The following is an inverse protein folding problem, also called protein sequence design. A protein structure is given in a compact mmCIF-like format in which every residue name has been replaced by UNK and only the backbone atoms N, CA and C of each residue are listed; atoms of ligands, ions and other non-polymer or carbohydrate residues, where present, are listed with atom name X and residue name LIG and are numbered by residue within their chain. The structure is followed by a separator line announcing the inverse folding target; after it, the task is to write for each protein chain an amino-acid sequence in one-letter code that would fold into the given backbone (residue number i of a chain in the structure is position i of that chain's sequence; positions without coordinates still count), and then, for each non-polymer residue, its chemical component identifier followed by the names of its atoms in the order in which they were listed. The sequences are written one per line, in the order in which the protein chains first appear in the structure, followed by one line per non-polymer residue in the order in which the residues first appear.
data_IF_256064173182
#
_entry.id   IF_256064173182
#
_cell.length_a   1.000
_cell.length_b   1.000
_cell.length_c   1.000
_cell.angle_alpha   90.00
_cell.angle_beta   90.00
_cell.angle_gamma   90.00
#
_symmetry.space_group_name_H-M   'P 1'
#
loop_
_entity.id
_entity.type
_entity.pdbx_description
1 polymer ?
#
# COMPACT_ATOMS: atom_id res chain seq x y z
N UNK A 1 -4.77 13.79 8.89
CA UNK A 1 -4.53 13.34 7.87
C UNK A 1 -6.16 12.76 8.20
N UNK A 2 -6.86 13.08 7.00
CA UNK A 2 -8.49 12.82 7.23
C UNK A 2 -8.28 11.13 6.22
N UNK A 3 -8.76 10.45 6.57
CA UNK A 3 -8.90 8.57 6.73
C UNK A 3 -10.27 8.66 6.46
N UNK A 4 -10.79 8.41 5.47
CA UNK A 4 -12.52 8.13 4.79
C UNK A 4 -12.75 6.65 4.68
N UNK A 5 -13.89 6.30 4.83
CA UNK A 5 -14.68 5.06 4.45
C UNK A 5 -14.00 4.32 3.59
N UNK A 6 -13.64 4.92 2.36
CA UNK A 6 -13.36 4.31 0.72
C UNK A 6 -11.72 4.34 0.81
N UNK A 7 -10.88 4.83 1.90
CA UNK A 7 -9.58 4.59 2.06
C UNK A 7 -9.41 2.98 2.71
N UNK A 8 -9.99 2.80 4.49
CA UNK A 8 -10.36 2.08 4.65
C UNK A 8 -10.89 0.69 4.09
N UNK A 9 -11.73 0.65 3.03
CA UNK A 9 -12.06 -0.18 1.93
C UNK A 9 -11.68 -0.49 1.18
N UNK A 10 -10.21 0.37 0.78
CA UNK A 10 -9.15 0.07 -0.38
C UNK A 10 -7.98 -0.63 0.53
N UNK A 11 -7.90 -0.19 1.61
CA UNK A 11 -6.61 -1.12 2.39
C UNK A 11 -7.46 -2.65 2.59
N UNK A 12 -8.21 -2.54 2.67
CA UNK A 12 -8.95 -3.91 2.91
C UNK A 12 -9.04 -4.66 1.87
N UNK A 13 -9.26 -4.13 0.25
CA UNK A 13 -9.03 -5.40 -0.52
C UNK A 13 -7.65 -5.36 -1.06
N UNK A 14 -6.69 -4.70 -0.46
CA UNK A 14 -5.24 -4.93 -0.84
C UNK A 14 -4.91 -5.67 -0.48
N UNK A 15 -5.56 -5.93 1.18
CA UNK A 15 -4.77 -7.16 2.38
C UNK A 15 -5.05 -8.62 1.33
N UNK A 16 -6.25 -8.51 0.87
CA UNK A 16 -6.23 -9.70 0.14
C UNK A 16 -5.87 -9.85 -1.46
N UNK A 17 -5.28 -8.91 -2.06
CA UNK A 17 -4.35 -8.61 -2.93
C UNK A 17 -3.57 -10.12 -3.62
N UNK A 18 -3.41 -10.74 -4.52
CA UNK A 18 -2.25 -12.03 -4.93
C UNK A 18 -1.64 -11.55 -6.25
N UNK A 19 -1.95 -10.17 -6.81
CA UNK A 19 -1.43 -9.75 -7.96
C UNK A 19 -0.26 -8.24 -7.21
N UNK A 20 0.80 -8.20 -8.26
CA UNK A 20 1.72 -6.97 -8.51
C UNK A 20 0.54 -5.71 -8.04
N UNK A 21 0.77 -4.58 -7.18
CA UNK A 21 -0.11 -3.44 -6.86
C UNK A 21 0.84 -2.39 -7.40
N UNK A 22 0.34 -1.69 -8.44
CA UNK A 22 1.21 -0.23 -8.96
C UNK A 22 1.01 0.61 -8.03
N UNK A 23 2.33 0.88 -8.18
CA UNK A 23 2.45 2.22 -6.82
C UNK A 23 1.50 3.24 -6.90
N UNK A 24 1.49 3.73 -8.16
CA UNK A 24 0.48 4.48 -8.63
C UNK A 24 -1.16 4.46 -8.29
N UNK A 25 -1.49 3.22 -8.31
CA UNK A 25 -2.85 3.12 -7.59
C UNK A 25 -2.97 3.21 -5.99
N UNK A 26 -2.05 3.76 -5.61
CA UNK A 26 -2.33 3.80 -4.13
C UNK A 26 -2.89 5.35 -3.92
N UNK A 27 -3.83 5.45 -3.01
CA UNK A 27 -4.58 6.60 -2.45
C UNK A 27 -3.36 7.45 -2.13
N UNK A 28 -3.93 8.74 -2.34
CA UNK A 28 -2.66 9.81 -2.14
C UNK A 28 -2.72 10.17 -0.59
N UNK A 29 -3.75 9.61 0.18
CA UNK A 29 -3.67 9.37 1.28
C UNK A 29 -2.69 9.04 2.17
N UNK A 30 -2.49 7.88 1.55
CA UNK A 30 -1.24 6.77 1.89
C UNK A 30 0.14 6.59 1.41
N UNK A 31 -0.02 7.61 0.80
CA UNK A 31 1.37 7.78 -0.65
C UNK A 31 2.76 7.91 0.41
N UNK A 32 2.60 8.94 1.06
CA UNK A 32 3.49 9.28 2.36
C UNK A 32 4.15 8.21 3.10
N UNK A 33 3.35 7.36 3.43
CA UNK A 33 3.52 6.40 4.70
C UNK A 33 3.74 4.62 3.63
N UNK A 34 3.16 4.84 2.64
CA UNK A 34 3.49 3.73 1.77
C UNK A 34 5.24 3.66 1.15
N UNK A 35 5.92 5.08 0.79
CA UNK A 35 6.67 5.71 0.38
C UNK A 35 7.89 4.91 1.37
N UNK A 36 7.95 5.64 2.59
CA UNK A 36 8.29 4.95 3.99
C UNK A 36 8.36 4.01 4.32
N UNK A 37 7.41 3.04 3.96
CA UNK A 37 7.71 1.41 3.91
C UNK A 37 8.30 1.14 3.30
N UNK A 38 8.06 1.21 1.97
CA UNK A 38 8.90 0.52 0.88
C UNK A 38 10.24 1.79 0.58
N UNK A 39 10.83 2.32 1.55
CA UNK A 39 12.20 2.88 1.16
C UNK A 39 12.88 1.63 1.41
N UNK A 40 13.97 1.63 0.29
CA UNK A 40 14.65 0.74 0.33
C UNK A 40 14.30 -0.99 0.14
N UNK A 41 12.71 -0.95 0.29
CA UNK A 41 12.36 -2.43 -0.70
C UNK A 41 12.06 -2.26 -2.07
N UNK A 42 13.05 -3.89 -2.21
CA UNK A 42 12.72 -4.25 -3.73
C UNK A 42 11.20 -3.71 -4.50
N UNK A 43 11.03 -2.91 -5.55
CA UNK A 43 10.03 -3.05 -6.19
C UNK A 43 10.56 -3.22 -7.69
N UNK A 44 9.21 -3.99 -8.12
CA UNK A 44 9.20 -4.66 -9.67
C UNK A 44 8.98 -3.47 -10.53
N UNK A 45 10.12 -3.30 -11.23
CA UNK A 45 9.84 -2.38 -12.86
C UNK A 45 9.18 -2.99 -14.18
N UNK A 46 7.92 -2.53 -14.38
CA UNK A 46 7.56 -2.69 -15.79
C UNK A 46 6.96 -2.50 -16.47
N UNK A 47 7.31 -2.07 -17.80
CA UNK A 47 6.59 -1.06 -18.82
C UNK A 47 6.78 0.63 -18.16
N UNK A 48 7.89 1.42 -17.67
CA UNK A 48 8.41 2.38 -17.26
C UNK A 48 7.44 2.42 -15.67
N UNK A 49 6.75 1.28 -15.32
CA UNK A 49 5.61 1.20 -13.85
C UNK A 49 6.17 0.38 -13.06
N UNK A 50 6.03 1.34 -11.64
CA UNK A 50 6.68 0.68 -10.81
C UNK A 50 5.41 -0.68 -9.94
N UNK A 51 5.85 -1.57 -8.90
CA UNK A 51 4.99 -2.20 -8.66
C UNK A 51 5.44 -2.87 -6.94
N UNK A 52 4.72 -2.91 -5.87
CA UNK A 52 4.91 -3.50 -5.35
C UNK A 52 4.13 -4.91 -5.12
N UNK A 53 5.33 -6.39 -4.66
CA UNK A 53 4.90 -7.32 -4.27
C UNK A 53 3.57 -7.81 -3.53
N UNK A 54 2.94 -8.40 -3.91
CA UNK A 54 1.90 -8.42 -2.86
C UNK A 54 1.86 -9.18 -1.40
N UNK A 55 2.49 -9.58 -0.89
CA UNK A 55 3.58 -10.18 0.16
C UNK A 55 3.91 -8.79 1.17
N UNK A 56 4.91 -7.91 0.12
CA UNK A 56 5.19 -6.66 1.09
C UNK A 56 4.03 -5.88 1.25
N UNK A 57 2.98 -5.37 0.61
CA UNK A 57 1.94 -4.85 0.18
C UNK A 57 0.81 -5.54 2.31
N UNK A 58 0.40 -7.09 1.99
CA UNK A 58 -0.14 -7.18 2.98
C UNK A 58 0.57 -6.82 4.53
N UNK A 59 1.91 -6.88 4.44
CA UNK A 59 2.86 -6.70 5.72
C UNK A 59 2.72 -4.57 5.93
N UNK A 60 2.68 -4.13 4.90
CA UNK A 60 2.27 -2.89 5.06
C UNK A 60 1.25 -2.28 5.93
N UNK A 61 -0.15 -3.44 5.28
CA UNK A 61 -1.56 -2.57 5.49
C UNK A 61 -1.56 -3.25 6.69
N UNK A 62 -0.85 -4.50 7.37
CA UNK A 62 -0.43 -4.98 8.96
C UNK A 62 -0.48 -3.54 9.85
N UNK A 63 0.50 -2.55 9.12
CA UNK A 63 1.51 -1.69 9.99
C UNK A 63 0.67 -1.03 9.96
N UNK A 64 0.01 -0.44 8.80
CA UNK A 64 -1.30 0.76 8.83
C UNK A 64 -2.21 0.49 9.74
N UNK A 65 -3.08 -1.03 9.65
CA UNK A 65 -4.19 -0.99 10.63
C UNK A 65 -3.37 -1.13 12.11
N UNK A 66 -2.40 -1.38 12.39
CA UNK A 66 -2.13 -1.04 14.29
C UNK A 66 -1.52 0.59 13.92
N UNK A 67 -1.31 1.01 13.28
CA UNK A 67 -0.59 2.49 13.55
C UNK A 67 -2.41 3.63 13.45
N UNK A 68 -3.49 2.92 12.79
CA UNK A 68 -4.50 4.07 13.42
C UNK A 68 -5.87 3.43 13.66
N UNK A 69 -5.50 1.99 14.44
CA UNK A 69 -6.47 1.57 15.30
C UNK A 69 -6.23 1.90 16.54
N UNK A 70 -4.96 3.06 16.73
CA UNK A 70 -4.53 3.66 18.12
C UNK A 70 -5.50 4.46 18.30
#
# INVERSE_FOLDING_TARGET
MLVTRQDILFLSNLSTTKELVAVDSIPSAFISDFKLYFFGKTLMKKDELLFAYPHDVKVWIRFMFNKYNG
#
